data_IF_934399327103
#
_entry.id   IF_934399327103
#
_cell.length_a   1.000
_cell.length_b   1.000
_cell.length_c   1.000
_cell.angle_alpha   90.00
_cell.angle_beta   90.00
_cell.angle_gamma   90.00
#
_symmetry.space_group_name_H-M   'P 1'
#
loop_
_entity.id
_entity.type
_entity.pdbx_description
1 polymer ?
#
# COMPACT_ATOMS: atom_id res chain seq x y z
N UNK A 1 -114.06 0.62 22.52
CA UNK A 1 -113.71 -0.63 21.84
C UNK A 1 -112.47 -0.54 22.02
N UNK A 2 -111.31 0.75 21.84
CA UNK A 2 -109.86 0.71 21.52
C UNK A 2 -109.60 0.65 22.80
N UNK A 3 -109.95 0.89 24.06
CA UNK A 3 -109.69 1.22 24.56
C UNK A 3 -109.86 -0.55 25.67
N UNK A 4 -110.42 -1.31 25.29
CA UNK A 4 -110.55 -2.90 25.35
C UNK A 4 -109.20 -3.42 24.98
N UNK A 5 -109.40 -3.02 23.79
CA UNK A 5 -107.98 -3.75 22.72
C UNK A 5 -106.77 -3.52 23.30
N UNK A 6 -106.81 -2.27 23.74
CA UNK A 6 -104.89 -1.50 24.79
C UNK A 6 -104.86 -2.20 25.76
N UNK A 7 -106.25 -2.49 26.61
CA UNK A 7 -106.05 -3.36 27.74
C UNK A 7 -105.63 -4.86 27.70
N UNK A 8 -105.99 -5.46 26.68
CA UNK A 8 -105.99 -6.75 26.27
C UNK A 8 -104.22 -6.89 25.49
N UNK A 9 -103.89 -5.51 24.93
CA UNK A 9 -102.49 -6.06 24.29
C UNK A 9 -101.48 -5.59 25.37
N UNK A 10 -101.12 -4.41 25.87
CA UNK A 10 -100.61 -4.30 27.45
C UNK A 10 -100.11 -5.45 27.87
N UNK A 11 -100.68 -6.41 28.39
CA UNK A 11 -99.93 -7.69 29.16
C UNK A 11 -99.18 -8.40 28.29
N UNK A 12 -99.14 -8.63 26.82
CA UNK A 12 -98.68 -9.04 25.84
C UNK A 12 -97.32 -8.60 25.60
N UNK A 13 -97.66 -7.15 25.37
CA UNK A 13 -96.19 -6.57 24.77
C UNK A 13 -95.41 -6.74 26.12
N UNK A 14 -95.91 -5.97 27.29
CA UNK A 14 -95.11 -6.48 28.15
C UNK A 14 -94.33 -7.71 28.70
N UNK A 15 -95.05 -8.91 28.14
CA UNK A 15 -94.26 -10.31 28.07
C UNK A 15 -93.28 -10.09 26.99
N UNK A 16 -93.44 -9.79 26.16
CA UNK A 16 -92.31 -9.32 24.64
C UNK A 16 -90.89 -8.61 25.37
N UNK A 17 -91.57 -7.68 25.59
CA UNK A 17 -90.53 -6.74 26.68
C UNK A 17 -89.64 -7.04 27.31
N UNK A 18 -90.62 -7.66 27.92
CA UNK A 18 -89.50 -8.81 29.47
C UNK A 18 -88.65 -9.52 28.23
N UNK A 19 -89.26 -10.06 27.68
CA UNK A 19 -88.32 -11.36 27.13
C UNK A 19 -87.18 -10.79 26.06
N UNK A 20 -87.02 -9.61 25.56
CA UNK A 20 -86.53 -9.07 24.69
C UNK A 20 -85.46 -8.42 25.47
N UNK A 21 -85.47 -7.49 26.63
CA UNK A 21 -84.99 -7.22 27.73
C UNK A 21 -84.07 -8.45 28.34
N UNK A 22 -84.55 -9.49 28.60
CA UNK A 22 -83.59 -11.06 28.92
C UNK A 22 -82.42 -11.07 28.14
N UNK A 23 -82.95 -11.52 26.65
CA UNK A 23 -82.20 -11.88 25.88
C UNK A 23 -80.72 -10.72 25.65
N UNK A 24 -81.69 -9.14 25.78
CA UNK A 24 -80.25 -8.19 25.29
C UNK A 24 -79.35 -7.98 26.32
N UNK A 25 -80.16 -8.54 27.70
CA UNK A 25 -79.01 -8.61 29.02
C UNK A 25 -78.39 -9.96 28.78
N UNK A 26 -78.54 -11.04 28.10
CA UNK A 26 -77.69 -12.00 27.75
C UNK A 26 -76.76 -11.68 27.24
N UNK A 27 -76.93 -11.27 26.21
CA UNK A 27 -76.34 -10.89 24.96
C UNK A 27 -75.09 -9.35 25.18
N UNK A 28 -75.66 -8.89 26.25
CA UNK A 28 -74.75 -8.02 26.59
C UNK A 28 -73.32 -8.48 27.44
N UNK A 29 -74.07 -9.94 28.43
CA UNK A 29 -73.04 -10.16 29.20
C UNK A 29 -71.99 -10.88 28.57
N UNK A 30 -72.32 -11.14 27.54
CA UNK A 30 -71.24 -12.11 26.15
C UNK A 30 -70.67 -11.25 25.45
N UNK A 31 -70.89 -9.82 25.32
CA UNK A 31 -69.88 -9.03 24.30
C UNK A 31 -68.89 -9.21 24.23
N UNK A 32 -67.89 -9.72 23.62
CA UNK A 32 -66.61 -9.66 23.72
C UNK A 32 -65.76 -7.84 23.28
N UNK A 33 -67.08 -7.01 22.84
CA UNK A 33 -66.38 -5.86 22.76
C UNK A 33 -66.61 -4.93 23.97
N UNK A 34 -67.41 -5.31 25.33
CA UNK A 34 -67.10 -4.94 26.40
C UNK A 34 -66.60 -5.33 27.39
N UNK A 35 -65.44 -4.15 27.84
CA UNK A 35 -64.26 -4.73 28.61
C UNK A 35 -64.88 -5.63 29.85
N UNK A 36 -65.92 -4.97 30.34
CA UNK A 36 -66.44 -5.91 31.76
C UNK A 36 -66.93 -6.88 31.98
N UNK A 37 -67.57 -7.54 30.40
CA UNK A 37 -67.39 -8.88 30.60
C UNK A 37 -66.62 -10.12 30.50
N UNK A 38 -66.47 -11.50 30.89
CA UNK A 38 -65.91 -11.99 30.54
C UNK A 38 -65.17 -12.47 29.38
N UNK A 39 -65.66 -12.16 28.29
CA UNK A 39 -65.34 -12.49 26.97
C UNK A 39 -64.79 -11.15 26.35
N UNK A 40 -64.84 -10.10 26.67
CA UNK A 40 -63.93 -8.78 26.78
C UNK A 40 -62.97 -8.91 27.47
N UNK A 41 -62.65 -9.30 28.73
CA UNK A 41 -61.69 -9.53 29.76
C UNK A 41 -60.94 -10.40 28.82
N UNK A 42 -61.23 -11.92 28.33
CA UNK A 42 -60.29 -12.85 27.20
C UNK A 42 -59.65 -11.93 26.04
N UNK A 43 -60.40 -11.52 25.34
CA UNK A 43 -60.10 -10.88 23.97
C UNK A 43 -58.67 -9.34 24.47
N UNK A 44 -59.44 -8.82 25.40
CA UNK A 44 -57.98 -7.61 26.08
C UNK A 44 -56.87 -8.67 26.16
N UNK A 45 -56.57 -9.95 27.21
CA UNK A 45 -55.76 -10.40 27.86
C UNK A 45 -54.75 -11.08 26.36
N UNK A 46 -55.94 -11.47 25.45
CA UNK A 46 -55.52 -12.12 23.82
C UNK A 46 -54.15 -10.89 23.22
N UNK A 47 -55.07 -9.70 23.49
CA UNK A 47 -54.07 -9.13 22.61
C UNK A 47 -53.30 -8.13 23.19
N UNK A 48 -53.08 -8.02 24.89
CA UNK A 48 -51.89 -7.73 25.29
C UNK A 48 -50.34 -8.94 25.22
N UNK A 49 -51.17 -9.72 25.40
CA UNK A 49 -50.30 -11.12 25.24
C UNK A 49 -49.50 -10.97 23.47
N UNK A 50 -50.38 -10.80 22.50
CA UNK A 50 -49.76 -10.95 20.83
C UNK A 50 -49.02 -9.70 20.89
N UNK A 51 -49.81 -8.38 21.78
CA UNK A 51 -48.75 -7.48 21.52
C UNK A 51 -47.36 -7.63 22.19
N UNK A 52 -47.60 -8.43 23.42
CA UNK A 52 -46.08 -8.84 24.15
C UNK A 52 -44.96 -10.11 23.39
N UNK A 53 -45.91 -10.88 22.94
CA UNK A 53 -45.11 -11.59 21.98
C UNK A 53 -44.43 -10.93 20.24
N UNK A 54 -45.37 -9.91 19.31
CA UNK A 54 -45.01 -9.65 18.92
C UNK A 54 -43.56 -8.45 19.28
N UNK A 55 -43.48 -7.84 20.18
CA UNK A 55 -42.81 -6.71 20.75
C UNK A 55 -41.32 -7.95 21.51
N UNK A 56 -41.65 -8.79 21.95
CA UNK A 56 -40.16 -9.81 22.20
C UNK A 56 -40.01 -10.46 20.74
N UNK A 57 -40.47 -10.94 19.80
CA UNK A 57 -40.24 -11.65 18.34
C UNK A 57 -39.28 -9.99 17.69
N UNK A 58 -39.65 -8.75 17.49
CA UNK A 58 -39.06 -7.65 16.79
C UNK A 58 -37.50 -7.57 17.59
N UNK A 59 -37.53 -7.67 19.47
CA UNK A 59 -36.12 -7.42 20.10
C UNK A 59 -35.13 -8.48 19.26
N UNK A 60 -35.94 -9.63 19.70
CA UNK A 60 -35.04 -10.59 18.71
C UNK A 60 -34.47 -10.89 17.71
N UNK A 61 -35.33 -9.98 16.28
CA UNK A 61 -34.74 -10.07 15.52
C UNK A 61 -34.06 -9.14 15.24
N UNK A 62 -33.78 -7.74 16.15
CA UNK A 62 -32.88 -6.45 15.96
C UNK A 62 -30.90 -7.41 16.45
N UNK A 63 -31.63 -8.46 17.87
CA UNK A 63 -30.78 -8.90 18.25
C UNK A 63 -30.01 -9.81 17.22
N UNK A 64 -30.54 -10.04 16.83
CA UNK A 64 -30.14 -11.04 16.12
C UNK A 64 -29.19 -10.42 14.65
N UNK A 65 -29.84 -9.05 14.28
CA UNK A 65 -29.48 -8.73 13.08
C UNK A 65 -28.70 -7.74 13.68
N UNK A 66 -27.94 -7.29 14.97
CA UNK A 66 -26.87 -6.44 15.40
C UNK A 66 -25.69 -8.44 15.84
N UNK A 67 -26.23 -9.06 16.15
CA UNK A 67 -24.83 -10.27 15.87
C UNK A 67 -24.30 -10.74 14.60
N UNK A 68 -24.87 -10.29 13.72
CA UNK A 68 -24.34 -10.72 12.37
C UNK A 68 -23.77 -9.37 11.97
N UNK A 69 -23.92 -8.18 11.93
CA UNK A 69 -23.15 -7.07 11.50
C UNK A 69 -21.57 -7.04 12.83
N UNK A 70 -22.04 -7.69 14.02
CA UNK A 70 -20.68 -7.59 14.73
C UNK A 70 -19.83 -8.86 14.14
N UNK A 71 -20.65 -9.74 13.38
CA UNK A 71 -19.42 -10.91 13.48
C UNK A 71 -18.89 -10.36 11.74
N UNK A 72 -19.97 -10.10 10.68
CA UNK A 72 -19.12 -9.46 10.12
C UNK A 72 -18.26 -8.86 9.54
N UNK A 73 -18.46 -7.29 10.69
CA UNK A 73 -17.25 -6.45 11.33
C UNK A 73 -16.01 -7.15 11.46
N UNK A 74 -16.04 -8.50 12.58
CA UNK A 74 -15.04 -8.73 12.92
C UNK A 74 -13.92 -9.46 11.66
N UNK A 75 -15.03 -10.69 11.20
CA UNK A 75 -14.15 -10.96 9.94
C UNK A 75 -13.43 -9.97 9.23
N UNK A 76 -14.25 -9.16 8.91
CA UNK A 76 -13.74 -8.07 7.48
C UNK A 76 -12.23 -7.13 8.19
N UNK A 77 -12.94 -7.27 10.05
CA UNK A 77 -11.53 -6.37 11.07
C UNK A 77 -10.07 -7.29 10.51
N UNK A 78 -9.90 -8.90 11.09
CA UNK A 78 -9.52 -9.76 11.11
C UNK A 78 -8.68 -9.70 9.55
N UNK A 79 -9.54 -9.56 8.24
CA UNK A 79 -8.60 -9.65 6.95
C UNK A 79 -8.10 -8.69 6.49
N UNK A 80 -8.63 -7.20 7.03
CA UNK A 80 -7.92 -6.34 7.06
C UNK A 80 -6.39 -6.13 7.61
N UNK A 81 -6.31 -6.67 8.87
CA UNK A 81 -5.00 -6.84 9.57
C UNK A 81 -4.11 -7.42 8.88
N UNK A 82 -4.73 -8.85 8.44
CA UNK A 82 -3.92 -9.95 7.93
C UNK A 82 -3.25 -9.42 6.14
N UNK A 83 -4.33 -9.12 5.52
CA UNK A 83 -3.72 -8.35 4.38
C UNK A 83 -2.68 -6.96 4.42
N UNK A 84 -3.12 -6.14 5.82
CA UNK A 84 -2.28 -4.75 6.06
C UNK A 84 -0.74 -5.63 6.42
N UNK A 85 -0.70 -6.70 6.98
CA UNK A 85 0.59 -6.96 7.79
C UNK A 85 1.20 -8.00 6.29
N UNK A 86 0.26 -8.50 5.51
CA UNK A 86 1.45 -9.05 4.23
C UNK A 86 1.87 -7.81 3.45
N UNK A 87 0.94 -6.79 3.10
CA UNK A 87 1.64 -5.65 2.36
C UNK A 87 2.50 -5.34 3.28
N UNK A 88 2.98 -4.89 4.22
CA UNK A 88 3.81 -4.41 5.47
C UNK A 88 5.65 -5.50 5.05
N UNK A 89 5.01 -6.60 5.46
CA UNK A 89 6.22 -7.79 5.19
C UNK A 89 6.61 -7.64 3.64
N UNK A 90 5.45 -7.61 2.66
CA UNK A 90 6.25 -8.01 1.31
C UNK A 90 6.60 -6.37 0.75
N UNK A 91 6.71 -5.76 1.16
CA UNK A 91 7.08 -4.21 1.14
C UNK A 91 8.34 -4.13 1.51
N UNK A 92 8.70 -4.73 2.56
CA UNK A 92 10.03 -4.44 3.39
C UNK A 92 11.03 -5.77 2.91
N UNK A 93 10.24 -6.89 2.67
CA UNK A 93 10.82 -8.19 2.06
C UNK A 93 11.47 -7.57 -0.22
N UNK A 94 10.86 -6.80 -0.54
CA UNK A 94 11.44 -6.47 -1.63
C UNK A 94 12.30 -5.25 -1.57
N UNK A 95 11.98 -4.65 -0.94
CA UNK A 95 12.93 -3.09 -0.68
C UNK A 95 14.39 -4.16 -0.11
N UNK A 96 14.49 -4.98 0.64
CA UNK A 96 16.16 -5.58 0.95
C UNK A 96 16.47 -6.48 -0.06
N UNK A 97 15.25 -7.43 -0.98
CA UNK A 97 15.55 -7.71 -2.37
C UNK A 97 16.29 -6.60 -3.66
N UNK A 98 15.41 -5.59 -3.35
CA UNK A 98 16.31 -4.62 -4.18
C UNK A 98 17.67 -4.08 -3.75
N UNK A 99 17.96 -3.80 -2.53
CA UNK A 99 18.68 -3.33 -1.57
C UNK A 99 20.51 -4.62 -2.29
N UNK A 100 20.09 -5.68 -1.92
CA UNK A 100 21.05 -6.65 -2.48
C UNK A 100 21.86 -6.84 -3.93
N UNK A 101 20.36 -6.34 -4.79
CA UNK A 101 20.57 -6.47 -6.42
C UNK A 101 20.97 -4.74 -7.00
N UNK A 102 20.97 -3.88 -5.75
CA UNK A 102 21.73 -2.86 -6.21
C UNK A 102 23.06 -2.74 -5.80
N UNK A 103 23.82 -3.51 -4.96
CA UNK A 103 24.82 -3.91 -4.18
C UNK A 103 25.54 -4.48 -5.38
N UNK A 104 24.44 -5.61 -6.27
CA UNK A 104 25.66 -6.44 -6.84
C UNK A 104 25.33 -5.60 -8.40
N UNK A 105 24.67 -4.82 -8.62
CA UNK A 105 24.84 -3.94 -10.03
C UNK A 105 25.43 -2.64 -9.86
N UNK A 106 25.80 -2.42 -8.61
CA UNK A 106 26.86 -1.45 -8.44
C UNK A 106 28.29 -1.57 -8.65
N UNK A 107 28.78 -3.02 -8.80
CA UNK A 107 29.57 -3.52 -8.56
C UNK A 107 30.98 -2.92 -9.89
N UNK A 108 32.02 -2.08 -9.10
CA UNK A 108 32.61 -2.19 -10.34
C UNK A 108 34.07 -3.00 -9.91
N UNK A 109 35.30 -2.52 -10.86
CA UNK A 109 36.39 -2.92 -10.62
C UNK A 109 36.90 -2.19 -8.86
N UNK A 110 37.46 -1.20 -8.62
CA UNK A 110 37.37 -0.50 -7.63
C UNK A 110 37.14 -1.31 -6.28
N UNK A 111 35.69 -1.14 -6.15
CA UNK A 111 34.54 -2.13 -5.05
C UNK A 111 34.14 -2.80 -4.93
N UNK A 112 34.64 -4.09 -5.90
CA UNK A 112 34.32 -5.09 -6.11
C UNK A 112 34.38 -6.01 -4.67
N UNK A 113 35.46 -6.02 -4.08
CA UNK A 113 36.16 -6.79 -2.90
C UNK A 113 35.36 -6.32 -1.81
N UNK A 114 35.03 -4.91 -1.22
CA UNK A 114 34.51 -4.50 -0.32
C UNK A 114 32.97 -4.84 -0.51
N UNK A 115 32.33 -4.63 -1.76
CA UNK A 115 30.69 -4.90 -1.90
C UNK A 115 30.28 -6.49 -2.04
N UNK A 116 31.70 -7.29 -2.53
CA UNK A 116 30.90 -8.66 -2.11
C UNK A 116 31.17 -9.11 -1.07
N UNK A 117 31.87 -8.98 0.08
CA UNK A 117 31.66 -8.88 1.33
C UNK A 117 30.31 -8.29 2.13
N UNK A 118 30.19 -7.16 1.47
CA UNK A 118 28.19 -6.41 1.92
C UNK A 118 27.57 -7.80 1.73
N UNK A 119 27.82 -8.30 0.04
CA UNK A 119 26.66 -9.54 0.01
C UNK A 119 26.33 -10.17 0.74
N UNK A 120 27.97 -10.61 0.88
CA UNK A 120 28.63 -11.88 1.66
C UNK A 120 27.40 -12.46 3.53
N UNK A 121 27.64 -10.45 3.81
CA UNK A 121 27.27 -10.83 5.30
C UNK A 121 26.06 -10.40 5.41
N UNK A 122 25.48 -10.38 4.67
CA UNK A 122 24.15 -9.25 4.00
C UNK A 122 22.95 -10.22 5.23
N UNK A 123 22.50 -9.39 5.75
CA UNK A 123 21.30 -10.29 7.25
C UNK A 123 20.18 -10.94 6.61
N UNK A 124 20.29 -11.90 6.91
CA UNK A 124 19.24 -12.97 6.36
C UNK A 124 18.02 -12.94 7.23
N UNK A 125 18.17 -12.93 8.70
CA UNK A 125 16.83 -12.80 9.53
C UNK A 125 16.07 -11.76 9.49
N UNK A 126 15.01 -11.72 10.01
CA UNK A 126 13.71 -10.81 10.09
C UNK A 126 13.64 -10.01 11.14
N UNK A 127 14.21 -9.41 11.26
CA UNK A 127 14.23 -8.09 12.70
C UNK A 127 12.70 -7.67 13.26
N UNK A 128 12.53 -8.64 14.42
CA UNK A 128 11.51 -8.60 15.19
C UNK A 128 11.36 -7.33 15.39
N UNK A 129 11.95 -6.05 15.90
CA UNK A 129 11.28 -5.06 15.73
C UNK A 129 10.80 -4.19 15.13
N UNK A 130 11.34 -4.64 13.33
CA UNK A 130 10.42 -3.88 12.53
C UNK A 130 9.00 -5.21 12.28
N UNK A 131 8.99 -6.04 12.72
CA UNK A 131 7.12 -6.95 12.76
C UNK A 131 6.93 -5.93 13.93
N UNK A 132 7.20 -5.65 14.98
CA UNK A 132 6.82 -4.94 16.38
C UNK A 132 5.98 -3.76 16.04
N UNK A 133 6.85 -3.13 15.02
CA UNK A 133 6.25 -1.71 14.33
C UNK A 133 4.83 -1.36 13.77
N UNK A 134 4.67 -3.15 12.83
CA UNK A 134 3.14 -2.75 12.56
C UNK A 134 2.33 -2.77 13.31
N UNK A 135 1.41 -1.21 13.02
CA UNK A 135 0.32 -0.69 13.08
C UNK A 135 -0.17 -0.63 12.20
N UNK A 136 -1.68 -1.39 12.11
CA UNK A 136 -2.84 -0.93 11.26
C UNK A 136 -3.82 -0.60 11.95
N UNK A 137 -4.59 0.40 11.60
CA UNK A 137 -5.83 1.37 12.52
C UNK A 137 -6.66 0.81 11.35
N UNK A 138 -8.20 0.13 11.76
CA UNK A 138 -8.71 0.16 11.06
C UNK A 138 -10.26 0.68 11.54
N UNK A 139 -11.18 1.53 10.36
CA UNK A 139 -12.49 1.61 11.29
C UNK A 139 -13.91 0.53 10.83
N UNK A 140 -14.60 0.70 12.45
CA UNK A 140 -15.30 -0.30 12.62
C UNK A 140 -16.12 0.66 13.22
N UNK A 141 -17.56 0.36 13.40
CA UNK A 141 -18.95 0.73 13.61
C UNK A 141 -19.46 -0.23 14.98
N UNK A 142 -19.52 -1.27 14.54
CA UNK A 142 -20.19 -2.35 15.54
C UNK A 142 -18.90 -3.24 16.70
N UNK A 143 -18.14 -3.30 16.85
CA UNK A 143 -16.83 -3.92 17.30
C UNK A 143 -16.20 -2.51 18.67
N UNK A 144 -16.09 -3.02 19.31
CA UNK A 144 -15.16 -2.06 20.56
C UNK A 144 -13.85 -2.31 20.35
N UNK A 145 -12.92 -1.14 21.14
CA UNK A 145 -11.07 -1.00 21.16
C UNK A 145 -10.98 -2.71 22.00
N UNK A 146 -11.76 -3.53 22.80
CA UNK A 146 -10.88 -4.45 23.27
C UNK A 146 -11.35 -5.70 22.76
N UNK A 147 -12.37 -6.03 21.94
CA UNK A 147 -12.35 -7.01 20.41
C UNK A 147 -11.74 -6.78 19.51
N UNK A 148 -11.50 -5.36 19.04
CA UNK A 148 -10.31 -5.08 18.35
C UNK A 148 -8.90 -5.98 18.51
N UNK A 149 -8.74 -5.94 19.97
CA UNK A 149 -7.45 -5.94 20.77
C UNK A 149 -6.78 -7.41 20.53
N UNK A 150 -8.33 -8.18 20.74
CA UNK A 150 -8.20 -9.47 21.11
C UNK A 150 -7.89 -9.90 19.44
N UNK A 151 -8.66 -9.70 18.51
CA UNK A 151 -8.62 -9.76 17.37
C UNK A 151 -7.20 -10.03 16.57
N UNK A 152 -6.78 -8.52 16.42
CA UNK A 152 -5.34 -8.22 16.64
C UNK A 152 -4.37 -9.06 16.90
N UNK A 153 -4.26 -9.38 18.53
CA UNK A 153 -3.78 -10.11 19.34
C UNK A 153 -3.56 -11.95 18.21
N UNK A 154 -4.57 -12.19 18.01
CA UNK A 154 -4.80 -13.71 17.54
C UNK A 154 -4.27 -13.73 16.47
N UNK A 155 -4.62 -12.60 15.50
CA UNK A 155 -4.02 -12.62 14.21
C UNK A 155 -2.94 -12.31 14.01
N UNK A 156 -2.32 -11.77 14.53
CA UNK A 156 -0.69 -11.90 14.51
C UNK A 156 -0.08 -12.84 15.50
N UNK A 157 -0.46 -13.64 16.14
CA UNK A 157 -0.30 -15.07 16.55
C UNK A 157 0.82 -16.00 16.04
N UNK A 158 1.47 -16.21 16.24
CA UNK A 158 2.53 -17.06 15.13
C UNK A 158 3.17 -16.48 13.88
N UNK A 159 2.54 -15.23 13.70
CA UNK A 159 2.99 -14.90 12.29
C UNK A 159 4.09 -14.43 11.70
N UNK A 160 4.80 -14.21 13.35
CA UNK A 160 6.56 -13.88 13.11
C UNK A 160 7.04 -14.78 12.46
N UNK A 161 7.24 -15.87 13.02
CA UNK A 161 7.92 -17.00 12.90
C UNK A 161 7.50 -17.25 11.44
N UNK A 162 6.74 -17.43 10.67
CA UNK A 162 6.02 -17.50 9.40
C UNK A 162 6.98 -16.73 8.38
N UNK A 163 6.60 -15.37 8.86
CA UNK A 163 7.33 -14.20 7.67
C UNK A 163 8.90 -14.63 8.00
N UNK A 164 9.30 -14.51 9.26
CA UNK A 164 10.99 -14.73 9.49
C UNK A 164 11.20 -16.06 8.74
N UNK A 165 11.01 -17.11 8.72
CA UNK A 165 11.45 -17.73 7.85
C UNK A 165 10.83 -17.93 6.42
N UNK A 166 9.77 -17.28 5.35
CA UNK A 166 9.91 -16.70 4.74
C UNK A 166 10.80 -15.43 3.59
N UNK A 167 11.19 -14.59 5.01
CA UNK A 167 12.59 -14.16 4.66
C UNK A 167 13.51 -14.22 4.46
N UNK A 168 13.86 -15.50 5.85
CA UNK A 168 15.03 -15.86 5.09
C UNK A 168 15.55 -17.16 4.39
N UNK A 169 14.52 -17.69 3.78
CA UNK A 169 14.36 -18.26 2.53
C UNK A 169 14.68 -17.74 1.39
N UNK A 170 13.75 -16.37 1.36
CA UNK A 170 13.99 -15.67 0.54
C UNK A 170 14.95 -15.13 0.16
N UNK A 171 15.81 -14.33 0.98
CA UNK A 171 17.21 -13.42 1.23
C UNK A 171 18.11 -14.51 0.77
N UNK A 172 17.87 -16.01 1.45
CA UNK A 172 19.04 -16.83 1.33
C UNK A 172 18.85 -17.02 -0.26
N UNK A 173 18.15 -17.71 -0.44
CA UNK A 173 18.21 -17.69 -2.06
C UNK A 173 18.63 -16.78 -3.41
N UNK A 174 18.35 -15.91 -3.12
CA UNK A 174 18.51 -14.33 -3.57
C UNK A 174 19.92 -13.91 -3.17
N UNK A 175 20.47 -14.00 -2.05
CA UNK A 175 22.22 -13.92 -1.96
C UNK A 175 22.79 -15.34 -2.49
N UNK A 176 22.46 -16.88 -2.29
CA UNK A 176 22.83 -17.08 -3.12
C UNK A 176 23.44 -16.54 -4.71
N UNK A 177 22.14 -16.84 -5.45
CA UNK A 177 22.19 -16.77 -6.76
C UNK A 177 23.06 -15.75 -7.14
N UNK A 178 22.98 -14.86 -6.53
CA UNK A 178 23.85 -12.87 -6.45
C UNK A 178 25.74 -13.65 -6.50
N UNK A 179 25.83 -14.40 -5.04
CA UNK A 179 27.16 -14.99 -4.64
C UNK A 179 27.57 -16.08 -6.05
N UNK A 180 26.89 -17.15 -6.88
CA UNK A 180 27.25 -17.89 -7.78
C UNK A 180 27.46 -17.10 -8.92
N UNK A 181 26.93 -15.88 -9.20
CA UNK A 181 27.18 -14.99 -10.32
C UNK A 181 28.19 -14.06 -10.06
N UNK A 182 28.85 -14.22 -8.61
CA UNK A 182 30.47 -13.23 -8.55
C UNK A 182 31.34 -13.64 -9.12
N UNK A 183 31.94 -14.67 -9.78
CA UNK A 183 32.96 -14.98 -10.22
C UNK A 183 32.85 -14.47 -11.76
N UNK A 184 31.88 -14.59 -12.51
CA UNK A 184 31.64 -14.13 -14.11
C UNK A 184 31.55 -12.69 -13.73
N UNK A 185 31.43 -11.80 -12.72
CA UNK A 185 31.38 -10.19 -12.94
C UNK A 185 31.96 -9.94 -12.62
N UNK A 186 33.07 -10.51 -12.33
CA UNK A 186 34.75 -10.33 -11.76
C UNK A 186 35.82 -10.28 -12.79
N UNK A 187 34.88 -11.50 -13.74
CA UNK A 187 35.56 -11.25 -14.81
C UNK A 187 35.76 -10.44 -16.09
N UNK A 188 34.04 -9.86 -15.88
CA UNK A 188 33.49 -8.98 -17.08
C UNK A 188 34.16 -7.23 -16.35
N UNK A 189 34.30 -7.71 -15.42
CA UNK A 189 35.06 -6.25 -14.85
C UNK A 189 36.23 -5.86 -15.55
N UNK A 190 37.24 -6.84 -14.10
CA UNK A 190 38.54 -6.98 -15.36
C UNK A 190 38.56 -6.68 -16.90
N UNK A 191 38.05 -7.45 -17.74
CA UNK A 191 38.26 -6.97 -18.76
C UNK A 191 37.89 -5.76 -19.30
N UNK A 192 36.76 -4.85 -18.86
CA UNK A 192 36.03 -3.16 -19.22
C UNK A 192 37.68 -2.74 -18.87
N UNK A 193 38.02 -2.77 -17.40
CA UNK A 193 38.86 -2.33 -16.97
C UNK A 193 40.27 -1.90 -18.03
N UNK A 194 40.28 -3.67 -18.46
CA UNK A 194 41.41 -3.91 -19.05
C UNK A 194 41.54 -2.79 -20.88
N UNK A 195 40.01 -2.64 -21.18
CA UNK A 195 39.57 -1.68 -22.25
C UNK A 195 39.80 -0.45 -21.99
N UNK A 196 39.29 -0.35 -20.95
CA UNK A 196 39.30 0.98 -20.71
C UNK A 196 40.76 1.90 -20.25
N UNK A 197 41.94 0.61 -19.68
CA UNK A 197 43.65 1.69 -19.51
C UNK A 197 44.23 1.32 -21.29
N UNK A 198 43.83 0.61 -22.20
CA UNK A 198 44.28 0.29 -23.40
C UNK A 198 43.65 1.73 -24.19
N UNK A 199 42.28 2.11 -24.36
CA UNK A 199 41.76 3.32 -24.52
C UNK A 199 42.49 4.36 -24.61
N UNK A 200 42.64 4.14 -23.15
CA UNK A 200 43.44 5.81 -22.45
C UNK A 200 44.95 5.72 -22.65
N UNK A 201 45.56 4.58 -22.65
CA UNK A 201 46.96 4.80 -23.21
C UNK A 201 47.02 5.29 -24.96
N UNK A 202 45.69 4.71 -25.62
CA UNK A 202 45.83 5.40 -26.97
C UNK A 202 45.26 6.92 -27.27
N UNK A 203 44.61 7.14 -26.27
CA UNK A 203 44.51 8.33 -26.05
C UNK A 203 45.53 9.24 -25.93
N UNK A 204 46.05 9.17 -24.85
CA UNK A 204 47.23 9.96 -24.59
C UNK A 204 48.48 9.57 -25.68
N UNK A 205 48.82 8.34 -26.04
CA UNK A 205 49.66 8.63 -27.43
C UNK A 205 49.14 9.09 -28.37
N UNK A 206 47.85 9.57 -28.68
CA UNK A 206 47.41 10.33 -30.05
C UNK A 206 47.45 11.77 -29.74
N UNK A 207 47.47 12.27 -28.75
CA UNK A 207 47.32 13.05 -27.70
C UNK A 207 48.74 13.93 -27.50
N UNK A 208 49.84 13.21 -27.58
CA UNK A 208 51.64 13.43 -27.51
C UNK A 208 51.70 13.86 -28.96
N UNK A 209 51.48 12.95 -30.12
CA UNK A 209 51.54 13.09 -31.33
C UNK A 209 51.39 14.12 -32.18
N UNK A 210 50.05 14.46 -31.73
CA UNK A 210 49.47 15.63 -31.62
C UNK A 210 50.25 17.11 -31.32
N UNK A 211 50.47 16.99 -29.97
CA UNK A 211 51.60 18.31 -29.38
C UNK A 211 52.64 18.36 -30.31
N UNK A 212 53.29 16.87 -30.57
CA UNK A 212 54.88 16.64 -31.40
C UNK A 212 54.44 17.62 -32.77
N UNK A 213 53.78 17.30 -33.49
CA UNK A 213 53.51 18.00 -34.84
C UNK A 213 53.07 19.39 -34.58
N UNK A 214 52.22 20.09 -33.36
CA UNK A 214 51.81 21.11 -33.42
C UNK A 214 53.25 22.11 -33.08
N UNK A 215 54.19 21.60 -32.52
CA UNK A 215 55.64 21.72 -32.13
C UNK A 215 56.06 21.96 -33.20
N UNK A 216 56.32 20.93 -33.67
CA UNK A 216 56.80 20.84 -35.28
C UNK A 216 56.47 22.36 -36.46
N UNK A 217 55.39 21.87 -36.68
CA UNK A 217 54.82 23.27 -37.17
C UNK A 217 55.30 24.50 -36.97
N UNK A 218 55.37 24.69 -35.67
CA UNK A 218 55.40 25.83 -34.94
C UNK A 218 56.82 26.57 -35.20
N UNK A 219 58.17 25.62 -35.52
CA UNK A 219 59.11 25.59 -35.23
C UNK A 219 59.59 25.71 -36.43
N UNK A 220 59.04 25.21 -37.59
CA UNK A 220 59.02 25.55 -39.21
C UNK A 220 58.37 26.95 -39.79
N UNK A 221 57.72 27.49 -38.82
CA UNK A 221 57.26 28.47 -38.92
C UNK A 221 57.51 29.58 -38.29
N UNK A 222 58.76 29.61 -37.57
CA UNK A 222 59.43 30.20 -36.51
C UNK A 222 61.02 30.24 -37.91
N UNK A 223 60.99 29.30 -38.13
CA UNK A 223 62.10 29.22 -38.97
C UNK A 223 62.50 30.36 -40.16
N UNK A 224 60.94 29.37 -40.60
CA UNK A 224 60.28 30.46 -42.47
C UNK A 224 60.17 32.34 -41.79
N UNK A 225 60.05 32.21 -40.49
CA UNK A 225 60.27 33.95 -40.70
C UNK A 225 61.23 34.50 -40.50
N UNK A 226 62.41 33.86 -39.65
CA UNK A 226 63.90 33.98 -39.69
C UNK A 226 64.39 34.01 -41.04
N UNK A 227 64.47 33.11 -41.55
CA UNK A 227 64.64 33.42 -43.29
C UNK A 227 63.99 34.97 -43.50
N UNK A 228 62.47 34.95 -43.92
CA UNK A 228 62.24 36.52 -44.36
C UNK A 228 62.76 37.87 -43.66
N UNK A 229 63.19 37.58 -42.28
CA UNK A 229 63.67 38.71 -42.00
C UNK A 229 65.52 38.88 -42.48
N UNK A 230 65.93 37.56 -42.25
CA UNK A 230 67.35 38.21 -42.85
C UNK A 230 67.46 37.82 -44.47
N UNK A 231 66.21 38.15 -45.12
CA UNK A 231 66.10 38.45 -46.67
C UNK A 231 66.20 39.77 -46.40
N UNK A 232 64.83 40.05 -45.92
CA UNK A 232 64.62 41.70 -45.81
C UNK A 232 65.89 42.77 -45.05
N UNK A 233 66.48 41.81 -44.00
CA UNK A 233 67.82 42.42 -43.67
C UNK A 233 68.86 43.00 -45.14
N UNK A 234 69.12 41.66 -45.44
CA UNK A 234 70.05 41.77 -46.69
C UNK A 234 69.75 42.69 -47.81
N UNK A 235 68.22 42.61 -48.18
CA UNK A 235 67.67 43.86 -49.43
C UNK A 235 67.95 45.35 -48.85
N UNK A 236 67.40 45.51 -47.29
CA UNK A 236 67.85 46.74 -46.89
C UNK A 236 69.13 47.25 -46.90
N UNK A 237 70.25 45.95 -46.77
CA UNK A 237 71.07 46.32 -46.58
C UNK A 237 72.48 46.74 -48.00
N UNK A 238 71.83 45.81 -49.31
CA UNK A 238 71.94 46.36 -50.24
C UNK A 238 71.59 47.79 -51.15
N UNK A 239 70.21 47.88 -50.73
CA UNK A 239 69.45 49.21 -50.93
C UNK A 239 70.71 50.63 -50.16
N UNK A 240 71.03 50.37 -49.06
CA UNK A 240 71.99 51.24 -48.74
C UNK A 240 73.02 51.19 -49.12
N UNK A 241 73.58 50.12 -49.52
CA UNK A 241 75.13 49.99 -50.13
C UNK A 241 74.58 51.20 -51.58
N UNK A 242 73.84 50.68 -52.25
CA UNK A 242 73.58 50.97 -53.70
C UNK A 242 73.31 52.83 -53.50
N UNK A 243 72.63 53.18 -52.29
CA UNK A 243 72.43 54.57 -52.25
C UNK A 243 73.82 55.17 -51.84
N UNK A 244 75.01 54.88 -50.95
CA UNK A 244 76.06 55.50 -50.95
C UNK A 244 77.01 55.84 -52.09
N UNK A 245 76.58 54.41 -53.30
CA UNK A 245 77.36 54.84 -54.15
C UNK A 245 76.86 56.09 -55.36
N UNK A 246 75.48 56.10 -55.12
CA UNK A 246 75.06 56.88 -55.88
C UNK A 246 74.96 58.32 -55.02
N UNK A 247 75.81 58.74 -54.18
CA UNK A 247 76.05 59.81 -53.62
C UNK A 247 77.90 60.43 -54.03
N UNK A 248 78.45 59.38 -54.84
CA UNK A 248 79.57 59.75 -55.03
C UNK A 248 80.60 60.25 -56.49
N UNK A 249 78.97 61.04 -57.20
CA UNK A 249 79.17 61.19 -58.52
C UNK A 249 78.62 62.71 -58.67
#
# INVERSE_FOLDING_TARGET
TLKNMDERRKPITQIFDKVRSFFTSQEKEIDPKDSSTIPGKLVAKRNEYAKFKYEEEQKRKKEAEQRVLINNEKVSYQQAIENGLLSYFSSYLSSKVTELQNIFSGLTYVNFDREVIGITVFQTDYPKAHFDKFTAEYATYHINKEIKAEIRKNTLLGKYEQYAQQYKAKISSVKQDLIDRIPSKRKELAELEQLRLANAEEAAKAEELRKQREAEEAAKQLQELKRKEEADRQEVAMKTQQSSIGNLF
#
